data_IF_246492317414
#
_entry.id   IF_246492317414
#
_cell.length_a   1.000
_cell.length_b   1.000
_cell.length_c   1.000
_cell.angle_alpha   90.00
_cell.angle_beta   90.00
_cell.angle_gamma   90.00
#
_symmetry.space_group_name_H-M   'P 1'
#
loop_
_entity.id
_entity.type
_entity.pdbx_description
1 polymer ?
#
# COMPACT_ATOMS: atom_id res chain seq x y z
N UNK A 1 -5.15 -0.96 -37.02
CA UNK A 1 -5.95 -2.06 -36.36
C UNK A 1 -5.91 -1.36 -34.92
N UNK A 2 -6.98 -1.62 -34.24
CA UNK A 2 -7.76 -0.89 -33.52
C UNK A 2 -7.36 -1.44 -31.90
N UNK A 3 -6.57 -0.79 -31.19
CA UNK A 3 -5.94 -1.17 -29.65
C UNK A 3 -6.92 -0.50 -28.49
N UNK A 4 -7.23 0.42 -29.38
CA UNK A 4 -8.61 0.86 -28.43
C UNK A 4 -10.13 0.00 -28.59
N UNK A 5 -10.54 0.13 -29.46
CA UNK A 5 -11.61 -1.14 -29.55
C UNK A 5 -11.11 -2.41 -29.02
N UNK A 6 -10.28 -3.30 -28.79
CA UNK A 6 -10.06 -4.41 -27.61
C UNK A 6 -9.80 -3.74 -26.76
N UNK A 7 -9.16 -2.96 -26.27
CA UNK A 7 -9.30 -2.29 -24.51
C UNK A 7 -10.69 -2.15 -24.16
N UNK A 8 -11.70 -1.50 -24.90
CA UNK A 8 -12.75 -1.64 -24.84
C UNK A 8 -13.59 -2.46 -24.36
N UNK A 9 -13.96 -3.64 -25.15
CA UNK A 9 -14.96 -4.53 -24.79
C UNK A 9 -13.78 -5.76 -23.74
N UNK A 10 -12.60 -5.15 -23.37
CA UNK A 10 -12.59 -5.83 -22.08
C UNK A 10 -12.74 -5.86 -21.02
N UNK A 11 -12.33 -4.42 -20.99
CA UNK A 11 -13.00 -3.53 -19.55
C UNK A 11 -14.89 -3.42 -19.62
N UNK A 12 -15.22 -3.00 -20.56
CA UNK A 12 -17.06 -3.45 -20.57
C UNK A 12 -17.41 -4.77 -19.37
N UNK A 13 -16.47 -5.98 -20.24
CA UNK A 13 -16.95 -7.14 -18.96
C UNK A 13 -16.32 -7.21 -17.86
N UNK A 14 -14.74 -6.35 -17.85
CA UNK A 14 -14.84 -6.12 -15.97
C UNK A 14 -15.57 -5.26 -15.27
N UNK A 15 -16.18 -4.33 -16.05
CA UNK A 15 -17.11 -3.67 -15.27
C UNK A 15 -18.26 -4.09 -14.97
N UNK A 16 -18.50 -5.24 -15.67
CA UNK A 16 -19.99 -6.31 -15.71
C UNK A 16 -20.18 -6.71 -14.40
N UNK A 17 -18.37 -7.33 -14.77
CA UNK A 17 -18.17 -7.95 -13.48
C UNK A 17 -18.17 -7.71 -11.77
N UNK A 18 -17.61 -6.82 -11.71
CA UNK A 18 -17.74 -5.88 -10.53
C UNK A 18 -19.09 -5.12 -10.71
N UNK A 19 -19.96 -5.19 -11.32
CA UNK A 19 -21.38 -4.90 -11.52
C UNK A 19 -22.34 -5.87 -10.33
N UNK A 20 -21.98 -7.13 -11.19
CA UNK A 20 -22.83 -8.64 -10.43
C UNK A 20 -21.96 -8.94 -9.80
N UNK A 21 -20.56 -8.89 -8.93
CA UNK A 21 -20.30 -9.06 -7.65
C UNK A 21 -20.77 -7.88 -6.59
N UNK A 22 -21.05 -6.56 -7.25
CA UNK A 22 -21.48 -5.71 -5.98
C UNK A 22 -23.29 -5.05 -6.07
N UNK A 23 -23.57 -5.97 -6.92
CA UNK A 23 -25.26 -6.02 -7.14
C UNK A 23 -26.04 -5.96 -5.97
N UNK A 24 -26.17 -6.56 -4.66
CA UNK A 24 -26.46 -5.82 -3.45
C UNK A 24 -25.81 -5.21 -2.33
N UNK A 25 -26.25 -4.75 -1.42
CA UNK A 25 -25.47 -3.64 -0.24
C UNK A 25 -24.70 -4.72 0.52
N UNK A 26 -25.48 -6.07 0.47
CA UNK A 26 -24.82 -7.13 1.64
C UNK A 26 -23.45 -7.69 1.23
N UNK A 27 -23.19 -8.15 -0.34
CA UNK A 27 -22.38 -7.96 -0.95
C UNK A 27 -21.25 -7.14 -0.77
N UNK A 28 -21.46 -5.75 -0.63
CA UNK A 28 -20.69 -4.80 -1.22
C UNK A 28 -20.16 -5.04 0.15
N UNK A 29 -21.17 -4.97 1.42
CA UNK A 29 -20.40 -5.08 2.74
C UNK A 29 -19.15 -5.81 3.44
N UNK A 30 -19.99 -7.52 2.69
CA UNK A 30 -18.92 -8.28 2.85
C UNK A 30 -17.62 -8.37 2.27
N UNK A 31 -18.00 -7.97 0.69
CA UNK A 31 -16.32 -7.91 0.18
C UNK A 31 -15.76 -6.59 0.61
N UNK A 32 -15.77 -5.48 0.90
CA UNK A 32 -15.40 -4.41 1.77
C UNK A 32 -14.84 -5.18 2.88
N UNK A 33 -15.50 -5.90 3.76
CA UNK A 33 -14.89 -6.64 5.05
C UNK A 33 -13.52 -7.60 4.97
N UNK A 34 -14.37 -8.38 3.75
CA UNK A 34 -12.98 -9.79 3.50
C UNK A 34 -11.72 -8.77 2.96
N UNK A 35 -12.04 -7.15 2.08
CA UNK A 35 -10.66 -6.63 1.55
C UNK A 35 -10.06 -6.16 2.54
N UNK A 36 -10.61 -5.20 3.50
CA UNK A 36 -10.01 -5.07 5.33
C UNK A 36 -9.53 -6.04 6.07
N UNK A 37 -10.14 -6.83 5.63
CA UNK A 37 -9.40 -8.18 6.61
C UNK A 37 -8.48 -8.59 5.76
N UNK A 38 -7.77 -8.94 4.52
CA UNK A 38 -7.00 -9.36 3.35
C UNK A 38 -6.06 -8.28 3.86
N UNK A 39 -6.14 -6.88 3.94
CA UNK A 39 -5.37 -5.76 3.78
C UNK A 39 -4.85 -5.86 5.21
N UNK A 40 -5.36 -5.95 6.06
CA UNK A 40 -4.83 -6.32 8.10
C UNK A 40 -3.18 -7.01 7.65
N UNK A 41 -3.39 -8.05 7.01
CA UNK A 41 -2.22 -8.93 6.80
C UNK A 41 -1.14 -8.03 5.83
N UNK A 42 -1.46 -7.24 5.16
CA UNK A 42 -0.47 -6.94 4.00
C UNK A 42 -0.25 -5.60 3.76
N UNK A 43 -1.27 -4.83 4.27
CA UNK A 43 -0.55 -3.32 4.32
C UNK A 43 0.40 -2.70 4.60
N UNK A 44 1.27 -2.74 3.67
CA UNK A 44 2.96 -1.44 4.44
C UNK A 44 2.44 -1.12 5.87
N UNK A 45 1.33 -0.10 6.25
CA UNK A 45 0.64 0.89 6.93
C UNK A 45 1.17 -0.06 8.32
N UNK A 46 0.21 -1.02 8.63
CA UNK A 46 0.08 -2.19 9.71
C UNK A 46 1.55 -2.37 9.82
N UNK A 47 2.18 -3.07 8.70
CA UNK A 47 3.59 -3.50 8.91
C UNK A 47 4.64 -2.34 9.55
N UNK A 48 4.90 -1.35 9.68
CA UNK A 48 5.34 0.50 10.14
C UNK A 48 5.11 0.31 11.53
N UNK A 49 3.44 -0.39 11.94
CA UNK A 49 3.14 0.05 12.83
C UNK A 49 3.77 -1.02 13.91
N UNK A 50 3.38 -2.24 13.20
CA UNK A 50 3.94 -3.65 13.91
C UNK A 50 5.47 -4.02 14.32
N UNK A 51 6.61 -3.22 13.51
CA UNK A 51 7.43 -2.68 13.86
C UNK A 51 8.09 -2.30 14.96
N UNK A 52 7.22 -1.01 15.13
CA UNK A 52 7.24 0.02 15.63
C UNK A 52 6.57 -0.76 17.32
N UNK A 53 5.67 -1.47 17.38
CA UNK A 53 5.40 -2.03 18.31
C UNK A 53 6.23 -3.07 18.71
N UNK A 54 6.70 -4.05 17.82
CA UNK A 54 8.06 -4.98 18.57
C UNK A 54 9.06 -4.00 19.24
N UNK A 55 9.59 -3.00 18.63
CA UNK A 55 10.75 -2.53 19.07
C UNK A 55 10.50 -1.63 20.78
N UNK A 56 9.34 -1.35 20.32
CA UNK A 56 8.78 -0.57 22.01
C UNK A 56 8.51 -1.61 23.03
N UNK A 57 7.83 -3.01 22.82
CA UNK A 57 8.70 -4.11 23.41
C UNK A 57 9.58 -4.75 24.00
N UNK A 58 10.72 -4.54 23.13
CA UNK A 58 11.66 -5.34 23.50
C UNK A 58 12.28 -3.87 24.14
N UNK A 59 12.22 -2.65 24.44
CA UNK A 59 12.56 -1.64 24.83
C UNK A 59 11.81 -1.85 26.46
N UNK A 60 10.84 -2.24 26.60
CA UNK A 60 9.69 -2.97 27.94
C UNK A 60 10.66 -4.38 28.45
N UNK A 61 10.97 -5.03 27.62
CA UNK A 61 11.58 -6.33 28.10
C UNK A 61 13.04 -6.19 28.44
N UNK A 62 14.15 -4.96 27.78
CA UNK A 62 15.45 -4.31 27.92
C UNK A 62 15.23 -4.07 29.82
N UNK A 63 13.75 -3.50 29.58
CA UNK A 63 13.90 -2.61 30.83
C UNK A 63 13.57 -3.40 32.10
N UNK A 64 12.83 -4.35 32.04
CA UNK A 64 13.08 -5.47 32.50
C UNK A 64 14.15 -6.59 33.15
N UNK A 65 14.70 -6.49 32.25
CA UNK A 65 16.43 -7.40 32.01
C UNK A 65 17.06 -6.83 33.17
N UNK A 66 16.88 -5.43 32.83
CA UNK A 66 17.70 -3.97 34.28
C UNK A 66 17.78 -4.73 35.90
N UNK A 67 16.90 -5.67 35.86
CA UNK A 67 16.61 -5.97 37.19
C UNK A 67 17.11 -7.75 37.34
N UNK A 68 17.86 -8.13 36.31
CA UNK A 68 18.96 -9.04 36.41
C UNK A 68 20.19 -8.61 36.51
N UNK A 69 21.29 -9.19 37.00
CA UNK A 69 22.54 -9.20 37.07
C UNK A 69 23.51 -9.31 35.38
N UNK A 70 23.90 -8.13 35.47
CA UNK A 70 24.67 -8.50 34.13
C UNK A 70 26.05 -8.87 34.54
N UNK A 71 26.50 -10.00 33.38
CA UNK A 71 27.36 -10.77 33.33
C UNK A 71 28.50 -9.93 31.68
N UNK A 72 29.71 -9.64 32.29
CA UNK A 72 30.52 -8.89 30.59
C UNK A 72 31.66 -10.06 31.19
N UNK A 73 31.61 -10.77 29.85
CA UNK A 73 33.22 -10.94 29.84
C UNK A 73 34.06 -10.16 28.76
N UNK A 74 35.18 -10.35 29.02
CA UNK A 74 36.33 -9.14 28.76
C UNK A 74 37.93 -10.18 28.49
N UNK A 75 37.67 -10.38 27.27
CA UNK A 75 39.26 -10.86 26.81
C UNK A 75 40.53 -9.79 26.20
N UNK A 76 41.70 -9.72 26.71
CA UNK A 76 42.59 -9.21 25.64
C UNK A 76 43.82 -9.93 25.50
N UNK A 77 44.57 -9.38 24.29
CA UNK A 77 45.63 -10.02 24.15
C UNK A 77 46.48 -9.12 23.32
N UNK A 78 47.78 -8.63 24.17
CA UNK A 78 48.29 -7.70 24.09
C UNK A 78 49.68 -8.04 23.48
N UNK A 79 50.38 -7.48 22.70
CA UNK A 79 51.72 -7.82 21.91
C UNK A 79 52.75 -6.51 21.96
N UNK A 80 53.26 -6.21 22.97
CA UNK A 80 54.27 -5.27 23.56
C UNK A 80 55.51 -5.92 22.52
N UNK A 81 55.80 -5.18 21.60
CA UNK A 81 57.25 -4.85 20.84
C UNK A 81 57.85 -3.67 21.54
N UNK A 82 58.32 -3.85 22.51
CA UNK A 82 59.17 -2.52 23.20
C UNK A 82 60.91 -2.84 22.87
N UNK A 83 61.39 -2.10 21.92
CA UNK A 83 62.39 -1.77 21.56
C UNK A 83 63.57 -1.46 22.80
N UNK A 84 63.58 -2.57 23.11
CA UNK A 84 64.64 -2.47 24.20
C UNK A 84 66.32 -2.17 23.77
N UNK A 85 66.43 -0.28 23.98
CA UNK A 85 67.91 0.42 23.62
C UNK A 85 69.11 -0.26 24.43
N UNK A 86 69.17 -1.00 25.47
CA UNK A 86 69.96 -1.96 26.63
C UNK A 86 70.49 -3.09 25.94
N UNK A 87 71.57 -3.83 25.78
CA UNK A 87 71.92 -5.41 25.45
C UNK A 87 71.48 -5.82 26.38
N UNK A 88 70.76 -6.91 26.43
CA UNK A 88 70.31 -7.92 26.87
C UNK A 88 69.38 -8.78 26.79
N UNK A 89 69.70 -9.51 26.22
CA UNK A 89 68.47 -10.17 25.17
C UNK A 89 67.13 -11.01 26.13
N UNK A 90 65.95 -10.29 26.69
CA UNK A 90 64.85 -11.09 27.18
C UNK A 90 63.87 -10.17 26.23
N UNK A 91 63.82 -11.26 24.95
CA UNK A 91 62.79 -11.30 24.62
C UNK A 91 61.21 -12.00 25.17
N UNK A 92 60.13 -10.63 26.05
CA UNK A 92 59.28 -11.37 26.54
C UNK A 92 58.02 -10.42 26.98
N UNK A 93 56.99 -10.51 26.78
CA UNK A 93 56.11 -11.90 26.93
C UNK A 93 54.79 -11.05 26.30
N UNK A 94 54.18 -11.82 25.28
CA UNK A 94 53.02 -11.46 24.71
C UNK A 94 52.38 -11.88 26.32
N UNK A 95 51.54 -10.88 26.44
CA UNK A 95 50.19 -10.65 27.63
C UNK A 95 48.94 -11.25 27.49
N UNK A 96 48.38 -12.24 27.84
CA UNK A 96 46.35 -11.88 27.84
C UNK A 96 45.97 -12.07 28.85
N UNK A 97 44.41 -11.25 29.17
CA UNK A 97 43.99 -11.35 30.04
C UNK A 97 42.89 -11.56 30.03
N UNK A 98 42.19 -12.52 30.76
CA UNK A 98 40.65 -12.74 30.75
C UNK A 98 40.05 -12.19 31.88
N UNK A 99 39.03 -11.75 32.05
CA UNK A 99 38.25 -10.86 32.96
C UNK A 99 36.64 -11.45 33.00
N UNK A 100 36.00 -11.51 33.94
CA UNK A 100 34.56 -11.62 34.11
C UNK A 100 34.15 -10.23 35.47
N UNK A 101 32.98 -9.65 34.40
CA UNK A 101 32.43 -8.61 35.78
C UNK A 101 31.01 -8.61 36.13
N UNK A 102 30.97 -8.73 37.00
CA UNK A 102 29.47 -9.31 37.65
C UNK A 102 28.70 -7.43 37.97
N UNK A 103 27.74 -7.09 37.43
CA UNK A 103 27.02 -5.94 37.79
C UNK A 103 25.65 -6.00 38.14
N UNK A 104 25.36 -6.05 39.69
CA UNK A 104 24.01 -5.64 39.74
C UNK A 104 23.78 -4.43 40.73
N UNK A 105 22.61 -3.69 39.68
CA UNK A 105 22.72 -2.53 40.77
C UNK A 105 21.62 -2.11 41.62
N UNK A 106 21.87 -2.32 43.16
CA UNK A 106 20.99 -2.54 44.15
C UNK A 106 19.58 -1.45 44.04
N UNK A 107 20.18 -0.18 43.92
CA UNK A 107 19.16 0.77 44.26
C UNK A 107 19.81 1.90 42.84
N UNK A 108 18.59 2.75 42.21
CA UNK A 108 18.81 3.86 40.88
C UNK A 108 17.75 4.81 41.17
N UNK A 109 17.31 5.33 42.67
CA UNK A 109 16.14 6.33 42.77
C UNK A 109 14.51 6.14 42.55
N UNK A 110 14.13 5.50 41.92
CA UNK A 110 13.12 5.10 41.47
C UNK A 110 13.01 5.40 39.83
N UNK A 111 14.27 6.24 39.38
CA UNK A 111 13.94 6.49 37.60
C UNK A 111 13.56 4.95 36.49
N UNK A 112 13.84 3.76 37.33
CA UNK A 112 13.60 2.48 35.84
C UNK A 112 12.17 2.79 36.70
N UNK A 113 11.44 3.06 37.87
CA UNK A 113 9.49 2.95 37.79
C UNK A 113 8.98 3.61 36.63
N UNK A 114 9.85 4.96 36.55
CA UNK A 114 9.39 5.97 36.00
C UNK A 114 9.60 5.62 34.44
N UNK A 115 10.87 5.59 34.24
CA UNK A 115 11.04 4.57 32.36
C UNK A 115 9.82 3.89 32.49
N UNK A 116 9.81 2.77 33.31
CA UNK A 116 8.70 1.52 32.69
C UNK A 116 7.67 2.05 32.68
N UNK A 117 6.77 3.43 33.52
CA UNK A 117 5.67 3.82 33.03
C UNK A 117 5.76 4.37 31.67
N UNK A 118 7.06 5.27 31.53
CA UNK A 118 6.89 5.68 30.56
C UNK A 118 6.71 4.87 29.02
N UNK A 119 7.42 3.94 29.19
CA UNK A 119 7.28 2.91 28.25
C UNK A 119 6.07 1.97 28.14
N UNK A 120 5.53 1.70 29.34
CA UNK A 120 4.07 1.23 28.92
C UNK A 120 3.48 2.28 28.19
N UNK A 121 3.00 3.35 28.65
CA UNK A 121 2.09 4.90 28.02
C UNK A 121 2.67 4.98 26.41
N UNK A 122 3.87 5.16 26.27
CA UNK A 122 4.29 4.41 24.63
C UNK A 122 3.75 3.21 24.22
N UNK A 123 4.20 2.41 24.70
CA UNK A 123 2.93 0.90 24.55
C UNK A 123 1.66 1.14 24.14
N UNK A 124 1.08 1.81 25.19
CA UNK A 124 -0.11 2.34 24.86
C UNK A 124 -0.89 2.81 23.90
N UNK A 125 0.15 4.34 23.74
CA UNK A 125 0.16 4.98 22.29
C UNK A 125 -0.17 4.53 21.41
N UNK A 126 0.83 3.67 20.89
CA UNK A 126 1.01 2.42 19.55
C UNK A 126 0.03 1.56 19.39
N UNK A 127 -0.66 0.95 20.70
CA UNK A 127 -1.45 0.12 20.78
C UNK A 127 -3.01 0.95 19.92
N UNK A 128 -3.28 2.28 20.37
CA UNK A 128 -4.35 3.35 19.73
C UNK A 128 -4.26 3.16 18.47
N UNK A 129 -2.59 3.63 17.74
CA UNK A 129 -2.11 4.11 17.25
C UNK A 129 -2.47 2.74 16.00
N UNK A 130 -2.52 1.58 16.09
CA UNK A 130 -2.76 0.40 15.13
C UNK A 130 -4.28 0.35 15.17
N UNK A 131 -5.06 0.21 16.16
CA UNK A 131 -6.31 0.32 16.03
C UNK A 131 -7.11 1.56 14.95
N UNK A 132 -6.28 2.32 15.06
CA UNK A 132 -6.95 3.76 14.86
C UNK A 132 -6.31 3.61 13.41
N UNK A 133 -5.54 3.18 12.72
CA UNK A 133 -4.77 3.07 11.57
C UNK A 133 -6.10 1.45 11.33
N UNK A 134 -6.20 0.56 11.52
CA UNK A 134 -6.50 -0.27 11.24
C UNK A 134 -8.20 0.17 10.51
N UNK A 135 -8.64 1.18 11.47
CA UNK A 135 -10.30 1.69 10.53
C UNK A 135 -9.98 2.54 9.74
N UNK A 136 -8.91 3.14 9.82
CA UNK A 136 -8.56 3.95 8.69
C UNK A 136 -8.28 3.37 7.51
N UNK A 137 -7.54 2.50 7.11
CA UNK A 137 -7.67 1.54 6.34
C UNK A 137 -8.58 1.12 6.05
N UNK A 138 -9.68 0.66 6.52
CA UNK A 138 -10.80 -0.15 6.30
C UNK A 138 -11.59 0.82 5.75
N UNK A 139 -11.81 1.98 6.07
CA UNK A 139 -12.71 3.22 5.76
C UNK A 139 -12.38 3.88 4.47
N UNK A 140 -10.27 3.86 3.86
CA UNK A 140 -9.69 4.21 2.78
C UNK A 140 -10.19 2.91 1.96
N UNK A 141 -10.54 1.74 2.14
CA UNK A 141 -10.66 0.06 1.21
C UNK A 141 -11.85 0.74 0.73
N UNK A 142 -13.32 1.18 1.62
CA UNK A 142 -14.53 1.58 1.57
C UNK A 142 -14.92 2.63 0.19
N UNK A 143 -14.41 3.66 0.54
CA UNK A 143 -13.91 4.70 -0.51
C UNK A 143 -13.93 4.35 -1.61
N UNK A 144 -12.46 3.78 -1.34
CA UNK A 144 -11.82 3.61 -3.16
C UNK A 144 -12.82 2.20 -3.23
N UNK A 145 -13.35 1.70 -3.10
CA UNK A 145 -13.66 0.35 -3.63
C UNK A 145 -15.53 1.00 -4.24
N UNK A 146 -16.19 2.02 -3.63
CA UNK A 146 -17.43 3.04 -4.05
C UNK A 146 -16.75 3.64 -5.08
N UNK A 147 -15.49 4.51 -5.40
CA UNK A 147 -15.09 5.15 -6.34
C UNK A 147 -14.88 4.57 -7.46
N UNK A 148 -14.49 3.28 -7.28
CA UNK A 148 -13.99 2.36 -8.36
C UNK A 148 -15.48 1.59 -9.28
N UNK A 149 -16.28 1.39 -7.77
CA UNK A 149 -17.64 1.18 -8.38
C UNK A 149 -18.32 1.92 -9.39
N UNK A 150 -18.03 3.01 -9.12
CA UNK A 150 -19.33 4.21 -9.62
C UNK A 150 -18.50 4.32 -10.64
N UNK A 151 -17.33 4.45 -10.98
CA UNK A 151 -16.49 4.71 -12.46
C UNK A 151 -16.77 3.96 -13.32
N UNK A 152 -16.93 2.49 -12.65
CA UNK A 152 -17.13 0.88 -13.60
C UNK A 152 -18.28 1.52 -14.08
N UNK A 153 -19.67 1.88 -13.50
CA UNK A 153 -21.06 2.45 -14.22
C UNK A 153 -20.67 3.18 -14.87
N UNK A 154 -19.96 4.35 -14.72
CA UNK A 154 -19.77 5.72 -15.37
C UNK A 154 -19.10 5.22 -16.81
N UNK A 155 -18.22 4.26 -16.86
CA UNK A 155 -17.23 4.93 -18.16
C UNK A 155 -18.08 3.98 -19.29
N UNK A 156 -18.57 2.80 -19.33
CA UNK A 156 -19.49 2.91 -20.37
C UNK A 156 -20.39 3.59 -21.24
N UNK A 157 -21.43 4.31 -20.43
CA UNK A 157 -22.12 4.94 -21.10
C UNK A 157 -21.35 6.80 -21.46
N UNK A 158 -19.72 6.59 -21.27
CA UNK A 158 -18.92 7.83 -21.75
C UNK A 158 -18.66 7.42 -22.85
N UNK A 159 -18.13 6.21 -23.02
CA UNK A 159 -17.24 5.95 -24.03
C UNK A 159 -18.19 5.99 -25.74
N UNK A 160 -19.51 5.01 -25.07
CA UNK A 160 -20.90 5.14 -25.96
C UNK A 160 -21.41 6.82 -26.28
N UNK A 161 -20.99 7.52 -25.52
CA UNK A 161 -21.29 9.36 -25.86
C UNK A 161 -20.07 9.34 -26.90
N UNK A 162 -19.45 9.05 -26.77
CA UNK A 162 -18.33 9.60 -27.89
C UNK A 162 -18.33 8.64 -29.10
N UNK A 163 -18.57 7.78 -29.08
CA UNK A 163 -19.13 6.61 -29.92
C UNK A 163 -20.00 7.52 -30.90
N UNK A 164 -21.25 8.19 -30.26
CA UNK A 164 -22.83 8.59 -30.64
C UNK A 164 -21.90 9.83 -31.18
N UNK A 165 -21.27 10.65 -30.44
CA UNK A 165 -20.68 12.05 -31.46
C UNK A 165 -19.84 12.11 -32.17
N UNK A 166 -19.39 11.06 -32.39
CA UNK A 166 -18.35 10.91 -33.22
C UNK A 166 -19.62 10.41 -34.83
N UNK A 167 -20.66 9.18 -35.04
CA UNK A 167 -21.06 9.16 -35.52
C UNK A 167 -22.54 10.50 -36.37
N UNK A 168 -22.35 11.20 -35.18
CA UNK A 168 -23.27 12.34 -35.47
C UNK A 168 -22.07 13.78 -36.13
N UNK A 169 -21.16 13.29 -35.77
CA UNK A 169 -19.91 14.44 -36.61
C UNK A 169 -20.15 14.07 -38.52
N UNK A 170 -19.44 12.97 -38.20
CA UNK A 170 -19.99 12.19 -39.68
C UNK A 170 -20.77 12.38 -40.38
N UNK A 171 -22.38 12.55 -39.88
CA UNK A 171 -23.19 12.56 -40.62
C UNK A 171 -23.91 14.10 -40.85
N UNK A 172 -22.98 15.20 -40.05
CA UNK A 172 -23.15 16.44 -40.33
C UNK A 172 -22.05 16.57 -41.22
N UNK A 173 -20.65 16.12 -41.41
CA UNK A 173 -19.84 16.27 -42.28
C UNK A 173 -20.25 16.58 -44.15
N UNK A 174 -21.11 15.14 -43.79
CA UNK A 174 -21.71 14.49 -45.08
C UNK A 174 -22.98 15.89 -45.96
N UNK A 175 -23.74 16.07 -44.81
CA UNK A 175 -24.75 16.92 -44.98
C UNK A 175 -23.61 18.31 -45.48
N UNK A 176 -22.97 18.69 -44.42
CA UNK A 176 -22.07 20.27 -44.96
C UNK A 176 -21.67 19.51 -46.62
N UNK A 177 -20.91 19.06 -46.98
CA UNK A 177 -20.66 18.62 -47.86
C UNK A 177 -21.72 18.51 -49.51
N UNK A 178 -22.78 18.06 -48.97
CA UNK A 178 -24.31 17.84 -49.87
C UNK A 178 -24.78 19.45 -49.39
N UNK A 179 -24.08 20.99 -48.83
CA UNK A 179 -25.03 22.38 -48.75
C UNK A 179 -26.23 22.28 -48.44
N UNK A 180 -26.30 20.79 -47.56
CA UNK A 180 -27.42 20.63 -46.66
C UNK A 180 -27.49 21.22 -45.31
N UNK A 181 -26.52 21.80 -44.49
CA UNK A 181 -25.84 22.12 -43.21
C UNK A 181 -25.08 23.53 -43.24
N UNK A 182 -25.02 24.04 -42.52
CA UNK A 182 -24.08 25.46 -42.10
C UNK A 182 -22.74 25.09 -41.56
N UNK A 183 -21.67 25.67 -41.77
CA UNK A 183 -20.36 25.62 -41.06
C UNK A 183 -20.46 25.91 -40.02
N UNK A 184 -21.43 26.36 -39.27
CA UNK A 184 -21.52 26.63 -37.46
C UNK A 184 -21.85 25.17 -37.09
N UNK A 185 -23.28 24.51 -37.94
CA UNK A 185 -23.37 23.06 -36.77
C UNK A 185 -22.52 22.18 -37.20
N UNK A 186 -21.76 22.73 -38.32
CA UNK A 186 -20.48 21.21 -38.50
C UNK A 186 -19.74 21.78 -37.26
N UNK A 187 -19.43 22.38 -37.12
CA UNK A 187 -18.17 23.56 -35.93
C UNK A 187 -18.85 22.67 -34.17
N UNK A 188 -19.90 23.05 -34.20
CA UNK A 188 -20.92 22.67 -33.05
C UNK A 188 -20.51 21.46 -32.42
N UNK A 189 -20.90 20.59 -34.11
CA UNK A 189 -20.42 18.85 -34.03
C UNK A 189 -19.44 18.49 -33.86
N UNK A 190 -18.53 19.10 -34.25
CA UNK A 190 -16.70 18.91 -34.24
C UNK A 190 -16.52 18.97 -32.47
N UNK A 191 -16.74 20.05 -31.79
CA UNK A 191 -16.43 20.62 -30.71
C UNK A 191 -17.20 19.31 -29.60
N UNK A 192 -18.60 19.56 -29.69
CA UNK A 192 -19.34 17.77 -29.24
C UNK A 192 -18.39 16.60 -29.53
N UNK A 193 -17.87 16.25 -30.52
CA UNK A 193 -17.11 15.51 -30.65
C UNK A 193 -16.33 15.28 -29.58
N UNK A 194 -15.43 15.94 -29.94
CA UNK A 194 -13.92 16.49 -29.02
C UNK A 194 -14.31 16.65 -27.36
N UNK A 195 -15.42 17.11 -26.74
CA UNK A 195 -15.39 16.89 -25.61
C UNK A 195 -16.47 15.31 -25.09
N UNK A 196 -16.86 15.32 -25.59
CA UNK A 196 -17.06 13.64 -25.48
C UNK A 196 -15.90 12.79 -25.48
N UNK A 197 -15.15 12.75 -26.51
CA UNK A 197 -13.68 12.09 -26.16
C UNK A 197 -12.85 12.42 -25.55
N UNK A 198 -12.79 13.64 -25.07
CA UNK A 198 -12.00 14.14 -23.80
C UNK A 198 -12.87 13.10 -22.43
N UNK A 199 -14.13 13.64 -22.35
CA UNK A 199 -14.72 12.78 -21.35
C UNK A 199 -14.57 11.78 -20.93
N UNK A 200 -14.52 10.59 -22.18
CA UNK A 200 -14.17 9.04 -22.26
C UNK A 200 -13.19 8.83 -21.53
N UNK A 201 -11.71 9.11 -22.01
CA UNK A 201 -10.33 9.17 -21.88
C UNK A 201 -9.79 9.14 -20.29
N UNK A 202 -10.57 10.75 -20.06
CA UNK A 202 -10.79 11.23 -18.28
C UNK A 202 -11.42 10.35 -17.37
N UNK A 203 -12.54 9.21 -17.73
CA UNK A 203 -12.95 8.18 -16.80
C UNK A 203 -12.45 6.83 -17.14
N UNK A 204 -11.70 7.09 -18.08
CA UNK A 204 -10.99 5.65 -18.39
C UNK A 204 -9.64 6.10 -17.29
N UNK A 205 -9.13 6.93 -17.31
CA UNK A 205 -8.18 6.98 -16.48
C UNK A 205 -8.24 6.98 -15.39
N UNK A 206 -8.88 7.78 -14.58
CA UNK A 206 -9.97 7.76 -13.27
C UNK A 206 -10.22 6.36 -12.95
N UNK A 207 -10.49 5.68 -13.93
CA UNK A 207 -10.78 4.29 -13.41
C UNK A 207 -9.58 3.13 -13.05
N UNK A 208 -8.31 3.75 -14.02
CA UNK A 208 -7.02 3.08 -13.46
C UNK A 208 -6.78 3.65 -12.65
N UNK A 209 -6.62 4.60 -12.05
CA UNK A 209 -6.22 5.41 -11.10
C UNK A 209 -7.03 4.41 -9.80
N UNK A 210 -8.19 4.91 -9.70
CA UNK A 210 -8.94 4.17 -8.51
C UNK A 210 -8.66 2.54 -8.22
N UNK A 211 -8.15 1.88 -9.39
CA UNK A 211 -7.82 0.80 -9.34
C UNK A 211 -6.48 0.62 -8.55
N UNK A 212 -5.60 0.78 -9.01
CA UNK A 212 -4.19 1.45 -8.74
C UNK A 212 -4.27 1.93 -7.15
N UNK A 213 -4.95 2.92 -6.93
CA UNK A 213 -5.33 3.81 -5.57
C UNK A 213 -5.65 2.40 -4.00
N UNK A 214 -6.31 1.45 -4.97
CA UNK A 214 -6.98 0.27 -3.83
C UNK A 214 -6.19 -0.72 -3.37
N UNK A 215 -5.49 -0.96 -5.22
CA UNK A 215 -4.54 -1.96 -4.64
C UNK A 215 -3.59 -1.58 -3.88
N UNK A 216 -3.30 -0.43 -3.77
CA UNK A 216 -1.67 0.09 -3.18
C UNK A 216 -2.52 -0.18 -1.04
N UNK A 217 -3.81 0.21 -1.07
CA UNK A 217 -4.11 0.66 -0.01
C UNK A 217 -4.78 -0.83 0.39
N UNK A 218 -4.74 -1.66 -0.16
CA UNK A 218 -4.93 -3.48 0.15
C UNK A 218 -3.29 -3.43 0.55
N UNK A 219 -2.47 -3.15 -0.23
CA UNK A 219 -1.23 -3.78 0.21
C UNK A 219 -1.03 -5.06 -0.89
N UNK A 220 -1.49 -4.92 -1.92
CA UNK A 220 -1.31 -5.79 -3.04
C UNK A 220 -0.38 -5.22 -4.18
N UNK A 221 0.80 -6.25 -4.66
CA UNK A 221 1.31 -5.95 -5.83
C UNK A 221 1.27 -5.86 -6.96
N UNK A 222 0.97 -4.97 -7.72
CA UNK A 222 0.47 -5.26 -9.27
C UNK A 222 1.36 -6.09 -10.47
N UNK A 223 2.70 -6.51 -9.96
CA UNK A 223 3.73 -6.30 -10.74
C UNK A 223 4.52 -7.93 -10.80
N UNK A 224 3.70 -9.39 -10.28
CA UNK A 224 4.27 -10.35 -10.45
C UNK A 224 4.62 -10.91 -12.00
N UNK A 225 3.37 -10.65 -12.83
CA UNK A 225 2.77 -11.22 -14.26
C UNK A 225 2.54 -10.23 -15.27
N UNK A 226 3.18 -9.20 -15.60
CA UNK A 226 3.13 -7.80 -16.52
C UNK A 226 1.41 -7.86 -16.40
N UNK A 227 0.42 -8.17 -15.75
CA UNK A 227 -1.11 -7.59 -15.55
C UNK A 227 -1.21 -5.62 -15.32
N UNK A 228 -2.24 -5.37 -16.07
CA UNK A 228 -2.73 -4.18 -15.08
C UNK A 228 -3.42 -4.19 -14.01
N UNK A 229 -3.03 -3.05 -12.92
CA UNK A 229 -3.99 -3.22 -11.88
C UNK A 229 -5.03 -3.36 -11.87
N UNK A 230 -6.23 -3.37 -12.61
CA UNK A 230 -7.61 -3.77 -12.89
C UNK A 230 -7.46 -5.27 -12.90
N UNK A 231 -6.81 -5.84 -14.15
CA UNK A 231 -7.10 -7.56 -14.31
C UNK A 231 -6.06 -8.08 -12.64
N UNK A 232 -5.16 -7.64 -12.45
CA UNK A 232 -4.97 -8.54 -10.63
C UNK A 232 -5.67 -8.00 -9.67
N UNK A 233 -6.68 -6.88 -9.83
CA UNK A 233 -7.51 -6.74 -8.74
C UNK A 233 -8.30 -7.72 -9.15
N UNK A 234 -8.87 -7.98 -10.28
CA UNK A 234 -10.45 -8.71 -10.39
C UNK A 234 -10.31 -9.73 -10.30
N UNK A 235 -8.89 -10.62 -10.90
CA UNK A 235 -8.22 -11.93 -10.55
C UNK A 235 -8.47 -12.62 -9.14
N UNK A 236 -7.93 -11.35 -8.31
CA UNK A 236 -7.95 -11.62 -6.69
C UNK A 236 -9.07 -12.22 -6.44
N UNK A 237 -10.02 -10.59 -7.14
CA UNK A 237 -11.47 -10.78 -6.58
C UNK A 237 -12.28 -12.08 -6.55
N UNK A 238 -11.94 -12.39 -8.12
CA UNK A 238 -12.91 -13.81 -8.17
C UNK A 238 -11.96 -15.22 -7.36
N UNK A 239 -11.03 -14.72 -7.02
CA UNK A 239 -10.13 -16.12 -6.01
C UNK A 239 -10.63 -16.12 -4.32
N UNK A 240 -10.61 -14.51 -4.22
CA UNK A 240 -11.55 -14.61 -2.84
C UNK A 240 -12.95 -15.03 -2.36
N UNK A 241 -13.80 -15.25 -3.96
CA UNK A 241 -15.33 -15.51 -4.02
C UNK A 241 -15.68 -17.38 -3.77
N UNK A 242 -14.24 -17.77 -4.80
CA UNK A 242 -14.08 -19.18 -4.67
C UNK A 242 -13.45 -19.93 -3.44
N UNK A 243 -12.67 -18.84 -2.74
CA UNK A 243 -12.47 -19.53 -1.21
C UNK A 243 -13.93 -19.31 -0.12
N UNK A 244 -14.70 -18.43 -0.27
CA UNK A 244 -15.85 -18.24 0.63
C UNK A 244 -16.99 -19.02 0.60
N UNK A 245 -16.99 -19.93 -0.76
CA UNK A 245 -18.14 -21.14 -0.62
C UNK A 245 -17.38 -22.56 -0.23
#
# INVERSE_FOLDING_TARGET
MDESAFTDQRLFGEADLLWRLTSSELQKQQLCDQLAYAAGMSSPLEQRIGVSLKQQRLKLARNTARFLPRIGLQASFDFQNELSETGGFEEEPSSWSIGTRFELPLFLGGSRFKERQGLRAGLGELEYLRDDTHLQVAADIRVGLRRLLNLATNFPPAVRSAELAETYLELLFDQYAGGRQTLLEMLDALQNDREAGLKAVNTQLDYFEAAAELLHEIGWRASENNRTPDQELLTRLSEIRQSGN
#
